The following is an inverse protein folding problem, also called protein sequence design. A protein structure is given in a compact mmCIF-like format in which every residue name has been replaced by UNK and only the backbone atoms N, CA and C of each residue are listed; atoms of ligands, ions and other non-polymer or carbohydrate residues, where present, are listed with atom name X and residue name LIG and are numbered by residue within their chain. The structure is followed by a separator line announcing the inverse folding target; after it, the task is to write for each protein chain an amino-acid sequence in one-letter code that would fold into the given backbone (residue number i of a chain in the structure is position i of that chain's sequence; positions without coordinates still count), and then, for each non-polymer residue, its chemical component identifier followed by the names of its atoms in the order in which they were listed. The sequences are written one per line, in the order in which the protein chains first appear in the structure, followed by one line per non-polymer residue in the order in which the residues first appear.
data_IF_824583049046
#
_entry.id   IF_824583049046
#
_cell.length_a   1.000
_cell.length_b   1.000
_cell.length_c   1.000
_cell.angle_alpha   90.00
_cell.angle_beta   90.00
_cell.angle_gamma   90.00
#
_symmetry.space_group_name_H-M   'P 1'
#
loop_
_entity.id
_entity.type
_entity.pdbx_description
1 polymer ?
#
# COMPACT_ATOMS: atom_id res chain seq x y z
N UNK A 1 -4.87 -16.20 -13.89
CA UNK A 1 -5.85 -15.66 -12.32
C UNK A 1 -5.37 -15.32 -11.42
N UNK A 2 -5.23 -14.20 -10.84
CA UNK A 2 -4.23 -13.34 -10.39
C UNK A 2 -5.04 -12.71 -9.15
N UNK A 3 -4.40 -13.48 -7.72
CA UNK A 3 -5.10 -13.87 -6.69
C UNK A 3 -5.12 -12.38 -6.12
N UNK A 4 -5.91 -11.63 -6.37
CA UNK A 4 -7.23 -10.33 -5.77
C UNK A 4 -7.56 -10.51 -4.72
N UNK A 5 -7.89 -12.18 -4.36
CA UNK A 5 -8.78 -12.36 -3.19
C UNK A 5 -8.01 -12.24 -2.10
N UNK A 6 -6.41 -12.84 -1.66
CA UNK A 6 -5.66 -12.91 -1.19
C UNK A 6 -5.20 -11.43 -0.95
N UNK A 7 -4.62 -10.62 -1.88
CA UNK A 7 -5.09 -9.60 -1.79
C UNK A 7 -5.92 -8.82 -0.78
N UNK A 8 -7.24 -8.36 -1.35
CA UNK A 8 -8.34 -7.81 -0.68
C UNK A 8 -8.36 -8.17 0.70
N UNK A 9 -8.31 -9.72 1.07
CA UNK A 9 -8.50 -10.18 1.86
C UNK A 9 -7.22 -9.98 3.40
N UNK A 10 -6.22 -9.79 3.36
CA UNK A 10 -5.17 -9.08 3.47
C UNK A 10 -5.19 -7.81 4.33
N UNK A 11 -5.59 -7.25 3.00
CA UNK A 11 -5.86 -5.27 3.01
C UNK A 11 -7.09 -5.59 3.95
N UNK A 12 -8.70 -6.37 3.62
CA UNK A 12 -9.56 -6.24 4.42
C UNK A 12 -9.21 -5.89 5.71
N UNK A 13 -8.77 -6.38 7.05
CA UNK A 13 -8.47 -6.47 8.49
C UNK A 13 -7.97 -4.97 8.82
N UNK A 14 -6.12 -4.67 8.33
CA UNK A 14 -5.56 -3.48 8.14
C UNK A 14 -6.33 -1.99 7.75
N UNK A 15 -6.93 -2.48 6.61
CA UNK A 15 -7.49 -1.64 6.39
C UNK A 15 -8.86 -0.94 7.53
N UNK A 16 -9.31 -2.08 7.48
CA UNK A 16 -10.73 -1.58 8.91
C UNK A 16 -10.38 -1.05 9.64
N UNK A 17 -9.71 -1.75 10.40
CA UNK A 17 -8.33 -0.28 11.61
C UNK A 17 -8.55 0.87 11.94
N UNK A 18 -8.03 1.16 10.14
CA UNK A 18 -8.05 2.92 10.06
C UNK A 18 -9.00 3.07 9.27
N UNK A 19 -9.84 2.66 8.57
CA UNK A 19 -11.12 3.12 7.43
C UNK A 19 -12.18 3.15 8.81
N UNK A 20 -12.20 2.89 9.71
CA UNK A 20 -12.90 3.30 11.05
C UNK A 20 -13.26 4.99 11.07
N UNK A 21 -11.69 5.55 10.75
CA UNK A 21 -11.02 6.74 10.59
C UNK A 21 -11.60 7.46 9.33
N UNK A 22 -11.60 6.73 8.44
CA UNK A 22 -11.74 7.16 6.61
C UNK A 22 -13.13 7.20 6.46
N UNK A 23 -14.23 6.25 6.85
CA UNK A 23 -15.19 5.38 5.90
C UNK A 23 -16.33 6.34 6.73
N UNK A 24 -16.70 8.02 7.26
CA UNK A 24 -17.68 9.07 7.35
C UNK A 24 -17.57 9.05 5.68
N UNK A 25 -17.96 8.16 4.92
CA UNK A 25 -18.59 8.54 3.62
C UNK A 25 -18.18 9.57 2.50
N UNK A 26 -16.63 9.94 2.58
CA UNK A 26 -16.58 11.11 1.83
C UNK A 26 -15.35 11.07 0.27
N UNK A 27 -15.78 11.53 -0.58
CA UNK A 27 -14.74 11.15 -2.03
C UNK A 27 -13.38 11.24 -1.84
N UNK A 28 -12.73 11.60 -0.56
CA UNK A 28 -11.33 11.40 -0.31
C UNK A 28 -11.21 9.61 -0.28
N UNK A 29 -11.85 8.66 0.70
CA UNK A 29 -11.79 7.90 0.50
C UNK A 29 -12.34 6.47 -0.10
N UNK A 30 -13.26 7.41 -1.41
CA UNK A 30 -13.18 6.41 -2.62
C UNK A 30 -11.25 6.99 -3.42
N UNK A 31 -10.77 8.21 -3.65
CA UNK A 31 -9.88 8.47 -3.95
C UNK A 31 -8.63 7.73 -3.42
N UNK A 32 -8.24 7.52 -2.12
CA UNK A 32 -7.70 6.65 -1.63
C UNK A 32 -7.73 5.15 -1.95
N UNK A 33 -8.96 5.08 -1.58
CA UNK A 33 -8.88 3.41 -2.42
C UNK A 33 -8.28 3.35 -4.23
N UNK A 34 -8.63 3.66 -4.78
CA UNK A 34 -8.26 3.77 -6.23
C UNK A 34 -6.44 4.40 -5.90
N UNK A 35 -6.24 4.92 -5.30
CA UNK A 35 -4.78 4.84 -5.25
C UNK A 35 -3.97 3.82 -4.65
N UNK A 36 -4.81 3.29 -3.71
CA UNK A 36 -4.23 1.64 -3.26
C UNK A 36 -3.96 0.68 -4.01
N UNK A 37 -5.08 0.88 -5.04
CA UNK A 37 -5.29 -0.84 -6.11
C UNK A 37 -4.21 -0.09 -7.00
N UNK A 38 -4.19 1.22 -7.11
CA UNK A 38 -2.99 1.34 -8.48
C UNK A 38 -1.57 1.45 -7.83
N UNK A 39 -1.21 1.29 -6.22
CA UNK A 39 -0.16 0.30 -5.82
C UNK A 39 -0.16 -0.84 -5.98
N UNK A 40 -1.08 -1.59 -5.54
CA UNK A 40 -0.82 -3.35 -5.89
C UNK A 40 -1.01 -3.53 -7.19
N UNK A 41 -1.60 -3.02 -7.99
CA UNK A 41 -1.14 -3.25 -9.72
C UNK A 41 0.27 -3.20 -10.05
N UNK A 42 1.06 -2.18 -9.68
CA UNK A 42 2.15 -1.75 -9.45
C UNK A 42 3.26 -2.87 -8.97
N UNK A 43 2.67 -3.12 -7.76
CA UNK A 43 3.48 -4.04 -7.24
C UNK A 43 3.34 -5.12 -8.51
N UNK A 44 2.51 -5.80 -8.83
CA UNK A 44 2.01 -7.12 -9.48
C UNK A 44 2.94 -6.93 -10.86
N UNK A 45 3.20 -5.60 -11.56
CA UNK A 45 3.51 -5.35 -12.43
C UNK A 45 5.35 -5.49 -11.98
N UNK A 46 5.62 -4.82 -11.24
CA UNK A 46 6.82 -4.93 -10.83
C UNK A 46 7.76 -6.39 -10.06
N UNK A 47 6.66 -7.59 -10.22
CA UNK A 47 7.34 -8.89 -9.44
C UNK A 47 7.59 -8.34 -7.91
N UNK A 48 6.67 -7.89 -7.48
CA UNK A 48 7.05 -7.25 -5.76
C UNK A 48 5.54 -7.79 -4.80
N UNK A 49 5.98 -8.62 -4.19
CA UNK A 49 4.83 -9.09 -2.97
C UNK A 49 3.94 -7.66 -2.63
N UNK A 50 3.17 -7.81 -2.37
CA UNK A 50 1.98 -6.18 -2.16
C UNK A 50 2.06 -6.84 -0.44
N UNK A 51 1.88 -7.62 -0.13
CA UNK A 51 1.50 -8.01 0.96
C UNK A 51 2.84 -7.62 1.74
N UNK A 52 4.49 -7.69 1.72
CA UNK A 52 5.87 -7.54 2.34
C UNK A 52 5.90 -5.67 1.94
N UNK A 53 5.43 -5.33 0.33
CA UNK A 53 5.84 -3.62 0.51
C UNK A 53 4.55 -3.18 1.71
N UNK A 54 3.29 -3.17 1.43
CA UNK A 54 2.47 -2.54 2.24
C UNK A 54 3.14 -2.98 3.22
N UNK A 55 3.43 -4.03 3.94
CA UNK A 55 3.90 -4.03 5.89
C UNK A 55 4.89 -3.25 5.55
N UNK A 56 6.05 -3.14 4.86
CA UNK A 56 7.70 -2.46 5.26
C UNK A 56 7.03 -0.82 5.04
N UNK A 57 6.28 -0.42 3.98
CA UNK A 57 5.73 1.34 3.79
C UNK A 57 4.80 1.20 4.87
N UNK A 58 4.30 0.66 5.42
CA UNK A 58 3.14 1.09 7.14
C UNK A 58 4.38 1.30 7.87
N UNK A 59 5.79 0.04 8.41
CA UNK A 59 6.59 0.25 9.51
C UNK A 59 7.66 1.88 9.13
N UNK A 60 7.55 2.19 7.91
CA UNK A 60 8.60 2.92 7.61
C UNK A 60 7.55 4.23 7.38
N UNK A 61 6.85 4.30 7.17
CA UNK A 61 6.08 5.71 6.89
C UNK A 61 5.85 6.83 8.30
N UNK A 62 5.70 6.19 9.24
CA UNK A 62 5.78 7.13 10.20
C UNK A 62 6.97 7.51 11.10
N UNK A 63 8.48 6.98 9.96
CA UNK A 63 9.77 7.79 10.80
C UNK A 63 10.36 8.23 9.34
N UNK A 64 9.43 8.20 7.92
CA UNK A 64 10.58 8.62 7.23
C UNK A 64 10.36 9.83 6.59
N UNK A 65 11.22 10.43 6.18
CA UNK A 65 11.20 12.28 5.59
C UNK A 65 10.14 12.32 4.53
N UNK A 66 9.52 12.83 4.38
CA UNK A 66 8.51 13.16 3.09
C UNK A 66 9.75 13.46 1.72
N UNK A 67 10.52 14.04 1.69
CA UNK A 67 11.06 14.11 0.44
C UNK A 67 12.16 12.89 0.00
N UNK A 68 11.72 11.42 0.81
CA UNK A 68 12.41 10.28 0.36
C UNK A 68 11.24 9.07 0.51
N UNK A 69 9.67 9.60 0.32
CA UNK A 69 8.57 8.89 0.02
C UNK A 69 9.08 8.38 -1.31
N UNK A 70 9.37 8.44 -2.32
CA UNK A 70 9.44 8.20 -3.90
C UNK A 70 10.23 6.56 -3.64
N UNK A 71 10.46 5.84 -2.51
CA UNK A 71 12.41 4.91 -2.41
C UNK A 71 10.70 4.08 -1.39
N UNK A 72 9.48 4.30 -1.14
CA UNK A 72 8.35 3.45 -0.80
C UNK A 72 7.76 2.91 -1.68
N UNK A 73 8.24 3.65 -3.04
CA UNK A 73 6.97 3.27 -4.22
C UNK A 73 7.36 1.99 -4.91
N UNK A 74 6.42 1.24 -5.32
CA UNK A 74 6.49 -0.32 -5.73
C UNK A 74 8.01 -0.39 -6.56
N UNK A 75 7.96 0.31 -7.24
CA UNK A 75 9.13 0.38 -8.69
C UNK A 75 10.45 0.50 -8.00
N UNK A 76 9.89 1.44 -6.81
CA UNK A 76 11.63 1.56 -6.23
C UNK A 76 12.23 0.88 -4.95
N UNK A 77 10.77 0.23 -4.81
CA UNK A 77 10.86 -0.27 -3.17
C UNK A 77 12.34 -1.53 -2.98
N UNK A 78 12.06 -2.31 -3.68
CA UNK A 78 13.03 -3.19 -3.76
C UNK A 78 14.63 -2.81 -3.37
N UNK A 79 15.18 -1.47 -4.31
CA UNK A 79 16.18 -0.79 -4.09
C UNK A 79 16.55 -0.32 -2.80
N UNK A 80 15.76 0.02 -2.30
CA UNK A 80 15.38 0.71 -0.85
C UNK A 80 15.16 -0.13 0.54
N UNK A 81 14.63 -1.39 0.31
CA UNK A 81 14.58 -2.62 1.38
C UNK A 81 15.45 -2.77 2.08
N UNK A 82 16.69 -2.95 1.59
CA UNK A 82 18.27 -3.49 1.70
C UNK A 82 19.17 -2.57 2.04
N UNK A 83 18.66 -1.35 2.39
CA UNK A 83 19.71 0.06 2.50
C UNK A 83 19.60 0.98 3.75
#
# INVERSE_FOLDING_TARGET
EIDNNLVENSIRPLAIGRKNYLFAGSHQAAEMTAAMYSFMATCKKNNVNELEWLKDVFERIQSHKQKHLYQLLPNNWEKYKNS
#
